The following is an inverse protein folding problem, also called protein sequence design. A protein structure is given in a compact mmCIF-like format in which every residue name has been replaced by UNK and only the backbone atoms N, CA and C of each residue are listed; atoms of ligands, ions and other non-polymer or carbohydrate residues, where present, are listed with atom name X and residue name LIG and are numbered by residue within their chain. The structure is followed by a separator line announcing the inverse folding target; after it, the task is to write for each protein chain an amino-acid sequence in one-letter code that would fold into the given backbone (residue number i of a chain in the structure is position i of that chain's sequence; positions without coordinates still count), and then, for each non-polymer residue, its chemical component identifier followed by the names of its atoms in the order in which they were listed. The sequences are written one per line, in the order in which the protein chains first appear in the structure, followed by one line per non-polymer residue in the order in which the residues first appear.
data_IF_893554267386
#
_entry.id   IF_893554267386
#
_cell.length_a   1.000
_cell.length_b   1.000
_cell.length_c   1.000
_cell.angle_alpha   90.00
_cell.angle_beta   90.00
_cell.angle_gamma   90.00
#
_symmetry.space_group_name_H-M   'P 1'
#
loop_
_entity.id
_entity.type
_entity.pdbx_description
1 polymer ?
#
# COMPACT_ATOMS: atom_id res chain seq x y z
N UNK A 1 -0.30 -11.66 18.84
CA UNK A 1 -0.31 -11.12 17.03
C UNK A 1 1.23 -11.15 16.66
N UNK A 2 1.73 -11.93 15.92
CA UNK A 2 2.93 -11.93 15.55
C UNK A 2 3.15 -10.60 14.62
N UNK A 3 4.66 -10.80 14.22
CA UNK A 3 5.05 -9.62 13.25
C UNK A 3 4.45 -9.69 11.86
N UNK A 4 4.15 -10.39 11.35
CA UNK A 4 3.56 -10.33 10.14
C UNK A 4 2.44 -9.76 10.20
N UNK A 5 1.38 -10.28 11.51
CA UNK A 5 0.08 -9.79 11.17
C UNK A 5 -0.51 -8.08 11.70
N UNK A 6 1.14 -7.84 12.55
CA UNK A 6 0.71 -6.34 12.63
C UNK A 6 1.48 -5.62 11.87
N UNK A 7 2.20 -6.31 10.88
CA UNK A 7 2.32 -5.56 8.99
C UNK A 7 1.15 -5.62 7.97
N UNK A 8 0.52 -6.45 8.51
CA UNK A 8 -0.96 -6.44 7.88
C UNK A 8 -1.65 -5.57 8.57
N UNK A 9 -1.60 -5.23 9.84
CA UNK A 9 -2.50 -4.07 10.21
C UNK A 9 -1.99 -2.75 9.30
N UNK A 10 -1.00 -2.31 9.85
CA UNK A 10 -0.24 -1.12 8.91
C UNK A 10 -0.55 -1.37 6.90
N UNK A 11 -0.54 -2.30 6.52
CA UNK A 11 -0.81 -2.23 5.10
C UNK A 11 -2.02 -1.84 5.29
N UNK A 12 -3.27 -2.42 5.74
CA UNK A 12 -4.62 -2.32 5.64
C UNK A 12 -4.80 -0.82 6.23
N UNK A 13 -4.32 -0.59 7.22
CA UNK A 13 -4.76 0.99 7.55
C UNK A 13 -4.00 2.12 6.30
N UNK A 14 -2.74 1.62 5.51
CA UNK A 14 -2.75 2.18 4.23
C UNK A 14 -3.46 3.11 3.42
N UNK A 15 -4.36 2.34 2.55
CA UNK A 15 -5.02 3.45 1.81
C UNK A 15 -5.90 4.42 2.81
N UNK A 16 -6.35 4.16 4.04
CA UNK A 16 -7.42 5.08 4.63
C UNK A 16 -6.47 6.41 4.66
N UNK A 17 -5.02 6.05 5.12
CA UNK A 17 -4.07 7.42 5.40
C UNK A 17 -4.34 8.09 4.17
N UNK A 18 -3.86 7.12 3.18
CA UNK A 18 -3.87 8.06 1.44
C UNK A 18 -5.41 8.46 1.36
N UNK A 19 -6.40 7.91 1.51
CA UNK A 19 -7.51 8.69 1.84
C UNK A 19 -7.78 10.35 2.33
N UNK A 20 -7.51 10.07 3.15
CA UNK A 20 -7.28 11.62 3.71
C UNK A 20 -6.23 12.41 3.57
N UNK A 21 -5.10 12.30 3.25
CA UNK A 21 -4.25 12.90 2.40
C UNK A 21 -5.06 13.81 0.86
N UNK A 22 -5.67 12.68 0.31
CA UNK A 22 -6.67 12.63 -0.81
C UNK A 22 -7.80 14.07 -0.54
N UNK A 23 -8.30 13.69 0.63
CA UNK A 23 -8.93 14.62 0.97
C UNK A 23 -8.43 15.99 1.42
N UNK A 24 -7.50 16.32 2.15
CA UNK A 24 -6.55 17.77 2.05
C UNK A 24 -6.63 17.97 0.94
N UNK A 25 -5.91 17.32 -0.15
CA UNK A 25 -5.33 18.08 -1.76
C UNK A 25 -7.13 18.83 -2.26
N UNK A 26 -8.26 17.51 -2.06
CA UNK A 26 -9.37 18.44 -2.06
C UNK A 26 -9.92 19.62 -1.48
N UNK A 27 -9.73 19.98 -0.28
CA UNK A 27 -9.87 21.05 0.45
C UNK A 27 -8.73 22.15 -0.17
N UNK A 28 -7.90 21.84 -0.39
CA UNK A 28 -7.16 23.07 -0.62
C UNK A 28 -6.53 23.71 -1.96
N UNK A 29 -7.02 22.61 -2.95
CA UNK A 29 -6.97 22.96 -4.31
C UNK A 29 -7.95 23.27 -4.76
N UNK A 30 -9.44 22.73 -4.53
CA UNK A 30 -10.67 22.53 -4.82
C UNK A 30 -11.61 23.61 -3.70
N UNK A 31 -11.14 24.40 -2.76
CA UNK A 31 -11.88 24.99 -1.37
C UNK A 31 -12.79 24.29 -0.65
N UNK A 32 -13.37 22.97 -1.41
CA UNK A 32 -14.15 22.32 -0.47
C UNK A 32 -14.11 21.15 -0.38
N UNK A 33 -14.95 20.47 0.39
CA UNK A 33 -15.21 18.33 0.31
C UNK A 33 -16.50 18.29 -0.09
N UNK A 34 -16.34 17.83 -1.29
CA UNK A 34 -17.95 17.36 -1.65
C UNK A 34 -17.96 15.80 -0.95
N UNK A 35 -19.20 15.94 0.08
CA UNK A 35 -19.44 14.64 0.67
C UNK A 35 -20.25 13.32 -0.96
N UNK A 36 -20.47 14.57 -1.29
CA UNK A 36 -21.93 13.65 -2.13
C UNK A 36 -21.62 13.20 -3.28
N UNK A 37 -20.27 13.78 -3.72
CA UNK A 37 -19.56 12.73 -5.44
C UNK A 37 -18.11 13.19 -4.54
N UNK A 38 -17.98 12.38 -3.59
CA UNK A 38 -16.40 12.16 -3.93
C UNK A 38 -15.73 12.43 -4.40
N UNK A 39 -15.79 10.98 -5.55
CA UNK A 39 -14.66 10.30 -6.69
C UNK A 39 -14.99 11.37 -7.76
N UNK A 40 -16.07 11.99 -7.89
CA UNK A 40 -16.14 12.85 -9.54
C UNK A 40 -15.75 13.99 -8.66
N UNK A 41 -15.02 14.70 -7.72
CA UNK A 41 -14.13 15.49 -7.57
C UNK A 41 -12.95 15.16 -6.90
N UNK A 42 -12.59 14.05 -6.79
CA UNK A 42 -11.58 13.56 -6.86
C UNK A 42 -10.71 13.43 -8.21
N UNK A 43 -11.59 13.33 -9.10
CA UNK A 43 -11.15 13.26 -10.26
C UNK A 43 -10.76 14.78 -10.97
N UNK A 44 -11.20 15.58 -10.39
CA UNK A 44 -11.02 17.12 -11.06
C UNK A 44 -9.20 17.65 -10.47
N UNK A 45 -8.85 16.27 -9.54
CA UNK A 45 -7.42 17.05 -8.92
C UNK A 45 -6.45 16.54 -9.87
N UNK A 46 -5.46 17.43 -9.98
CA UNK A 46 -4.17 17.11 -11.26
C UNK A 46 -2.62 16.89 -9.99
N UNK A 47 -1.85 17.05 -10.00
CA UNK A 47 -0.24 17.10 -9.57
C UNK A 47 -0.24 16.20 -8.36
N UNK A 48 -0.18 16.82 -6.92
CA UNK A 48 0.19 15.51 -5.97
C UNK A 48 -1.06 15.20 -5.24
N UNK A 49 -2.45 15.95 -6.03
CA UNK A 49 -3.69 15.26 -5.53
C UNK A 49 -3.87 14.17 -6.20
N UNK A 50 -4.07 14.47 -7.53
CA UNK A 50 -4.09 13.15 -8.33
C UNK A 50 -3.54 11.98 -8.18
N UNK A 51 -2.32 12.31 -7.50
CA UNK A 51 -1.47 11.30 -7.45
C UNK A 51 -1.40 10.46 -6.05
N UNK A 52 -2.06 11.24 -5.28
CA UNK A 52 -2.47 10.92 -3.57
C UNK A 52 -3.59 9.58 -3.88
N UNK A 53 -4.34 10.08 -4.65
CA UNK A 53 -6.07 8.89 -5.42
C UNK A 53 -5.16 8.02 -5.99
N UNK A 54 -4.55 7.48 -6.83
CA UNK A 54 -3.46 6.81 -7.46
C UNK A 54 -2.84 5.80 -6.38
N UNK A 55 -2.16 6.77 -5.68
CA UNK A 55 -1.12 5.95 -4.63
C UNK A 55 -2.19 4.82 -3.53
N UNK A 56 -3.43 5.59 -3.16
CA UNK A 56 -4.66 5.23 -2.38
C UNK A 56 -5.27 3.55 -3.34
N UNK A 57 -5.09 4.10 -4.74
CA UNK A 57 -5.92 2.77 -5.62
C UNK A 57 -4.87 1.83 -5.47
N UNK A 58 -3.23 1.88 -5.26
CA UNK A 58 -2.63 1.06 -5.77
C UNK A 58 -2.44 0.18 -3.84
N UNK A 59 -2.35 0.94 -3.20
CA UNK A 59 -2.30 0.64 -1.95
C UNK A 59 -3.87 -0.45 -1.38
N UNK A 60 -4.55 -0.45 -1.88
CA UNK A 60 -5.42 -1.77 -2.30
C UNK A 60 -5.50 -2.91 -2.82
N UNK A 61 -4.96 -2.86 -4.16
CA UNK A 61 -3.82 -3.67 -4.61
C UNK A 61 -3.07 -4.68 -3.80
N UNK A 62 -1.66 -3.72 -3.35
CA UNK A 62 -1.37 -4.43 -2.60
C UNK A 62 -1.38 -4.85 -1.27
N UNK A 63 -2.40 -4.60 -0.82
CA UNK A 63 -3.21 -5.28 0.64
C UNK A 63 -3.95 -6.30 -0.11
N UNK A 64 -4.49 -6.51 -1.37
CA UNK A 64 -4.46 -7.97 -1.72
C UNK A 64 -4.06 -8.75 -1.84
N UNK A 65 -2.53 -8.59 -2.34
CA UNK A 65 -1.25 -9.33 -2.50
C UNK A 65 -0.76 -9.82 -1.27
N UNK A 66 -0.61 -8.67 -0.26
CA UNK A 66 -0.23 -9.27 0.76
C UNK A 66 -0.77 -10.26 2.00
N UNK A 67 -2.20 -10.15 1.82
CA UNK A 67 -3.09 -10.88 2.05
C UNK A 67 -2.81 -12.51 1.50
N UNK A 68 -2.83 -12.53 0.65
CA UNK A 68 -2.77 -13.97 -0.79
C UNK A 68 -1.47 -14.66 -0.04
N UNK A 69 -0.05 -13.54 -0.20
CA UNK A 69 1.23 -14.08 0.73
C UNK A 69 0.90 -14.63 2.31
N UNK A 70 0.33 -13.92 2.81
CA UNK A 70 0.10 -13.87 4.43
C UNK A 70 -0.68 -15.42 4.62
N UNK A 71 -1.98 -15.37 3.55
CA UNK A 71 -2.73 -16.63 3.68
C UNK A 71 -1.78 -17.81 3.68
N UNK A 72 -0.72 -17.90 2.87
CA UNK A 72 -0.36 -19.09 1.94
C UNK A 72 0.67 -19.88 3.13
N UNK A 73 1.53 -18.89 3.83
CA UNK A 73 2.73 -18.86 4.73
C UNK A 73 1.84 -19.54 6.17
N UNK A 74 0.23 -18.89 6.42
CA UNK A 74 -0.40 -19.82 7.76
C UNK A 74 -0.99 -21.26 7.27
N UNK A 75 -1.23 -20.82 6.12
CA UNK A 75 -1.53 -22.14 5.82
C UNK A 75 -1.03 -23.63 5.56
N UNK A 76 0.30 -23.32 5.64
CA UNK A 76 1.52 -24.12 5.20
C UNK A 76 2.22 -24.14 6.45
N UNK A 77 1.79 -23.53 7.58
CA UNK A 77 2.36 -23.76 8.81
C UNK A 77 4.02 -22.68 8.86
N UNK A 78 4.33 -22.00 8.09
CA UNK A 78 5.73 -21.51 7.87
C UNK A 78 5.33 -19.94 8.61
N UNK A 79 4.40 -19.07 9.03
CA UNK A 79 3.72 -18.01 9.25
C UNK A 79 5.02 -17.42 10.59
N UNK A 80 6.01 -18.60 10.97
CA UNK A 80 6.88 -17.88 12.31
C UNK A 80 8.12 -17.22 10.93
N UNK A 81 8.36 -17.87 10.35
CA UNK A 81 9.19 -17.05 9.29
C UNK A 81 8.82 -15.73 8.28
N UNK A 82 8.08 -15.54 8.23
CA UNK A 82 7.18 -14.35 7.72
C UNK A 82 7.42 -12.71 7.94
N UNK A 83 7.99 -13.04 9.25
CA UNK A 83 8.32 -12.02 10.11
C UNK A 83 9.06 -10.65 8.78
N UNK A 84 10.33 -10.94 8.67
CA UNK A 84 10.90 -10.18 7.58
C UNK A 84 10.59 -9.84 6.55
N UNK A 85 10.10 -10.64 5.91
CA UNK A 85 9.78 -11.08 4.59
C UNK A 85 8.63 -9.12 4.61
N UNK A 86 7.55 -9.60 5.65
CA UNK A 86 6.53 -9.03 5.84
C UNK A 86 7.38 -6.94 6.05
N UNK A 87 8.38 -7.10 6.84
CA UNK A 87 8.66 -5.84 7.10
C UNK A 87 8.93 -5.03 5.91
N UNK A 88 9.76 -5.95 5.15
CA UNK A 88 10.26 -5.52 3.63
C UNK A 88 9.72 -4.77 2.90
N UNK A 89 8.06 -5.70 2.98
CA UNK A 89 6.84 -5.41 1.84
C UNK A 89 6.69 -3.92 2.55
N UNK A 90 6.12 -4.02 3.74
CA UNK A 90 5.20 -2.47 4.33
C UNK A 90 6.53 -1.47 3.99
N UNK A 91 7.88 -1.41 4.70
CA UNK A 91 8.32 -0.33 4.15
C UNK A 91 8.55 0.17 2.56
N UNK A 92 8.57 -1.23 2.04
CA UNK A 92 8.15 -0.76 0.41
C UNK A 92 7.15 -0.26 -0.13
N UNK A 93 6.35 -0.38 0.69
CA UNK A 93 5.01 0.26 0.43
C UNK A 93 4.51 1.20 1.24
N UNK A 94 5.33 1.68 2.35
CA UNK A 94 5.33 3.06 2.61
C UNK A 94 5.59 3.79 1.86
N UNK A 95 7.36 3.78 1.12
CA UNK A 95 8.01 4.31 0.34
C UNK A 95 7.35 4.66 -0.99
N UNK A 96 6.92 3.39 -1.12
CA UNK A 96 6.07 3.93 -2.66
C UNK A 96 5.09 4.58 -2.70
N UNK A 97 4.37 4.92 -1.71
CA UNK A 97 3.11 5.72 -1.36
C UNK A 97 3.82 7.09 -1.39
N UNK A 98 4.44 7.61 -0.51
CA UNK A 98 5.88 8.83 -0.60
C UNK A 98 6.16 9.13 -1.65
N UNK A 99 7.13 8.37 -2.37
CA UNK A 99 7.50 8.69 -3.69
C UNK A 99 6.19 8.91 -4.68
N UNK A 100 5.45 8.04 -4.43
CA UNK A 100 4.03 8.54 -5.80
C UNK A 100 3.28 9.76 -5.47
N UNK A 101 3.26 10.15 -4.88
CA UNK A 101 2.58 11.48 -4.32
C UNK A 101 4.16 12.87 -4.94
N UNK A 102 4.99 12.44 -4.40
CA UNK A 102 6.11 13.49 -4.65
C UNK A 102 6.28 12.97 -6.24
N UNK A 103 5.43 12.19 -7.01
CA UNK A 103 6.26 12.42 -8.39
C UNK A 103 7.29 11.46 -8.63
N UNK A 104 8.22 11.20 -7.73
CA UNK A 104 9.80 10.17 -7.95
C UNK A 104 9.48 9.01 -8.82
N UNK A 105 9.27 9.17 -10.01
CA UNK A 105 8.65 8.20 -10.69
C UNK A 105 9.52 6.43 -10.38
N UNK A 106 11.20 6.95 -10.73
CA UNK A 106 11.91 5.69 -10.65
C UNK A 106 12.08 5.15 -9.42
N UNK A 107 11.81 6.08 -8.26
CA UNK A 107 12.20 5.33 -6.70
C UNK A 107 10.62 4.76 -6.41
N UNK A 108 9.86 5.60 -7.24
CA UNK A 108 8.16 4.63 -6.89
C UNK A 108 8.36 3.49 -7.49
N UNK A 109 8.73 3.43 -8.93
CA UNK A 109 8.89 2.09 -9.41
C UNK A 109 9.95 1.02 -8.64
N UNK A 110 10.88 1.67 -8.09
CA UNK A 110 12.07 0.87 -7.42
C UNK A 110 11.33 -0.04 -5.78
N UNK A 111 10.80 1.00 -5.42
CA UNK A 111 9.78 0.28 -4.37
C UNK A 111 8.88 -0.28 -4.64
N UNK A 112 8.01 -0.38 -5.52
CA UNK A 112 7.02 -1.22 -6.22
C UNK A 112 7.84 -2.58 -6.09
N UNK A 113 8.43 -2.61 -6.94
CA UNK A 113 9.61 -4.01 -7.23
C UNK A 113 10.14 -4.75 -6.13
N UNK A 114 10.86 -3.94 -5.19
CA UNK A 114 10.88 -3.99 -3.64
C UNK A 114 9.67 -5.00 -2.63
N UNK A 115 8.46 -4.20 -3.05
CA UNK A 115 6.93 -4.91 -2.41
C UNK A 115 6.64 -6.11 -3.00
N UNK A 116 7.19 -6.23 -4.45
CA UNK A 116 6.79 -7.54 -5.01
C UNK A 116 8.02 -8.28 -4.79
N UNK A 117 8.90 -8.05 -4.85
CA UNK A 117 9.78 -9.57 -4.50
C UNK A 117 9.79 -9.74 -2.90
N UNK A 118 9.63 -8.71 -1.91
CA UNK A 118 9.23 -9.01 -0.49
C UNK A 118 7.63 -10.24 -0.37
N UNK A 119 6.93 -10.11 -1.53
CA UNK A 119 5.87 -11.12 -1.74
C UNK A 119 5.80 -12.48 -2.25
N UNK A 120 7.05 -12.18 -3.31
CA UNK A 120 7.56 -13.45 -4.15
C UNK A 120 8.33 -14.09 -2.88
N UNK A 121 9.10 -13.45 -1.86
CA UNK A 121 9.63 -14.54 -1.11
C UNK A 121 8.41 -14.49 0.38
N UNK A 122 7.46 -14.67 0.91
CA UNK A 122 6.66 -14.99 1.32
C UNK A 122 6.13 -15.99 0.44
N UNK A 123 5.91 -16.14 -0.94
CA UNK A 123 5.92 -17.26 -1.55
C UNK A 123 6.54 -18.86 -1.43
N UNK A 124 7.83 -18.03 -1.29
CA UNK A 124 8.42 -19.22 -1.60
C UNK A 124 9.19 -19.92 -0.12
N UNK A 125 8.82 -19.09 0.76
CA UNK A 125 8.68 -19.47 2.56
C UNK A 125 7.45 -20.69 2.85
N UNK A 126 5.91 -20.23 2.00
CA UNK A 126 5.22 -20.79 1.47
C UNK A 126 5.59 -22.37 1.29
N UNK A 127 5.72 -22.01 -0.05
CA UNK A 127 6.44 -23.58 -0.58
C UNK A 127 7.23 -24.58 0.05
N UNK A 128 7.95 -23.81 1.60
CA UNK A 128 9.04 -24.59 2.11
C UNK A 128 8.68 -25.30 2.62
N UNK A 129 7.30 -25.44 3.07
CA UNK A 129 6.82 -26.19 4.15
C UNK A 129 5.76 -26.97 3.54
#
# INVERSE_FOLDING_TARGET
MTLSLWCLVIVAVLPYVLAGVGGYFRRTNLGTVDNDNPRGQAALLDGAGARAYAAQANAWEALALFLVGLALVHFTGTADQAGTASMVFVIARILHAVFYIRGAATLRSLSFFGALGAWIWLIVIAASG
#
